data_IF_219434328281
#
_entry.id   IF_219434328281
#
_cell.length_a   1.000
_cell.length_b   1.000
_cell.length_c   1.000
_cell.angle_alpha   90.00
_cell.angle_beta   90.00
_cell.angle_gamma   90.00
#
_symmetry.space_group_name_H-M   'P 1'
#
loop_
_entity.id
_entity.type
_entity.pdbx_description
1 polymer ?
#
# COMPACT_ATOMS: atom_id res chain seq x y z
N UNK A 1 -14.36 6.73 27.89
CA UNK A 1 -15.19 7.22 26.97
C UNK A 1 -14.09 7.10 25.50
N UNK A 2 -14.26 6.21 24.61
CA UNK A 2 -13.66 5.99 23.33
C UNK A 2 -13.30 6.89 23.22
N UNK A 3 -12.05 7.47 22.35
CA UNK A 3 -11.94 8.88 21.88
C UNK A 3 -12.12 9.17 20.39
N UNK A 4 -12.38 10.24 20.06
CA UNK A 4 -12.86 10.63 19.13
C UNK A 4 -11.36 11.15 17.96
N UNK A 5 -11.57 10.36 16.94
CA UNK A 5 -10.07 9.91 16.13
C UNK A 5 -10.53 11.07 14.32
N UNK A 6 -9.66 11.87 14.74
CA UNK A 6 -9.90 12.82 13.08
C UNK A 6 -8.60 11.58 12.72
N UNK A 7 -9.35 11.42 11.41
CA UNK A 7 -8.47 10.31 10.79
C UNK A 7 -7.68 11.22 9.22
N UNK A 8 -6.50 11.66 9.25
CA UNK A 8 -6.52 12.45 7.70
C UNK A 8 -5.40 11.08 6.72
N UNK A 9 -6.24 11.27 5.30
CA UNK A 9 -4.68 10.17 4.77
C UNK A 9 -5.49 10.70 3.28
N UNK A 10 -4.59 10.35 2.59
CA UNK A 10 -4.64 10.51 0.58
C UNK A 10 -5.94 9.47 0.21
N UNK A 11 -6.29 8.40 0.56
CA UNK A 11 -7.28 7.60 0.29
C UNK A 11 -8.27 7.68 0.93
N UNK A 12 -9.67 7.79 0.95
CA UNK A 12 -10.44 7.12 2.13
C UNK A 12 -10.52 5.73 2.47
N UNK A 13 -11.71 5.79 3.72
CA UNK A 13 -11.42 3.94 4.10
C UNK A 13 -12.29 3.05 2.84
N UNK A 14 -11.93 1.81 2.96
CA UNK A 14 -11.86 1.50 1.61
C UNK A 14 -11.57 -0.36 2.19
N UNK A 15 -11.99 -1.15 1.78
CA UNK A 15 -12.38 -2.70 1.92
C UNK A 15 -11.25 -3.32 0.91
N UNK A 16 -10.97 -2.56 -0.02
CA UNK A 16 -10.86 -3.07 -1.79
C UNK A 16 -9.95 -2.58 -2.02
N UNK A 17 -9.18 -1.17 -2.16
CA UNK A 17 -8.61 -0.86 -2.23
C UNK A 17 -6.98 0.06 -2.13
N UNK A 18 -6.08 -0.18 -2.32
CA UNK A 18 -4.54 1.18 -1.98
C UNK A 18 -4.93 1.18 -0.01
N UNK A 19 -3.95 2.05 0.25
CA UNK A 19 -3.85 2.53 1.92
C UNK A 19 -5.29 2.56 3.12
N UNK A 20 -6.63 2.92 2.12
CA UNK A 20 -7.72 2.19 2.38
C UNK A 20 -8.05 1.36 3.27
N UNK A 21 -7.58 0.43 2.37
CA UNK A 21 -8.16 -1.02 3.05
C UNK A 21 -6.56 -1.00 4.63
N UNK A 22 -5.20 -0.39 4.30
CA UNK A 22 -4.75 -0.40 5.33
C UNK A 22 -5.36 0.62 6.61
N UNK A 23 -5.77 1.54 6.58
CA UNK A 23 -6.93 2.25 7.23
C UNK A 23 -8.18 0.95 8.03
N UNK A 24 -8.89 0.31 6.84
CA UNK A 24 -9.94 0.10 7.36
C UNK A 24 -9.35 -1.17 8.59
N UNK A 25 -8.32 -1.79 8.06
CA UNK A 25 -7.50 -2.73 8.79
C UNK A 25 -7.57 -2.57 10.49
N UNK A 26 -6.85 -1.19 10.45
CA UNK A 26 -6.17 -0.58 11.77
C UNK A 26 -7.77 -0.25 12.97
N UNK A 27 -8.54 0.05 12.13
CA UNK A 27 -9.63 0.46 12.76
C UNK A 27 -11.02 -0.13 12.75
N UNK A 28 -10.89 -1.22 12.45
CA UNK A 28 -11.64 -2.21 12.14
C UNK A 28 -12.26 -2.89 13.66
N UNK A 29 -13.75 -2.47 14.08
CA UNK A 29 -14.14 -2.61 15.71
C UNK A 29 -14.03 -1.37 16.16
N UNK A 30 -13.35 -0.22 15.82
CA UNK A 30 -13.61 1.01 16.22
C UNK A 30 -15.11 1.66 16.12
N UNK A 31 -15.57 1.93 17.03
CA UNK A 31 -16.62 2.74 16.91
C UNK A 31 -17.08 4.01 15.77
N UNK A 32 -18.11 3.90 14.87
CA UNK A 32 -18.05 4.50 13.21
C UNK A 32 -18.30 6.13 13.64
N UNK A 33 -19.01 6.21 15.00
CA UNK A 33 -19.62 7.25 15.63
C UNK A 33 -18.16 8.55 16.63
N UNK A 34 -17.05 7.79 16.62
CA UNK A 34 -15.99 8.18 17.16
C UNK A 34 -14.84 8.55 15.81
N UNK A 35 -15.31 8.28 14.46
CA UNK A 35 -14.29 8.42 13.64
C UNK A 35 -14.82 9.59 12.81
N UNK A 36 -14.22 10.53 12.05
CA UNK A 36 -14.37 11.26 11.30
C UNK A 36 -12.92 11.51 10.23
N UNK A 37 -13.15 11.55 8.54
CA UNK A 37 -12.20 11.26 7.83
C UNK A 37 -12.04 12.42 6.81
N UNK A 38 -10.85 13.34 7.16
CA UNK A 38 -10.36 14.10 5.90
C UNK A 38 -9.43 13.18 4.92
N UNK A 39 -9.70 13.91 3.61
CA UNK A 39 -9.05 12.82 2.07
C UNK A 39 -9.36 13.62 1.18
N UNK A 40 -8.21 13.13 0.04
CA UNK A 40 -7.78 13.78 -0.82
C UNK A 40 -7.87 13.44 -1.99
N UNK A 41 -8.48 12.23 -2.21
CA UNK A 41 -8.86 11.42 -3.28
C UNK A 41 -10.07 12.15 -3.85
N UNK A 42 -10.63 12.02 -5.29
CA UNK A 42 -11.82 12.52 -5.69
C UNK A 42 -12.87 10.74 -5.99
N UNK A 43 -12.67 9.94 -4.91
CA UNK A 43 -13.18 8.84 -4.80
C UNK A 43 -14.36 9.10 -3.90
N UNK A 44 -15.26 8.00 -3.68
CA UNK A 44 -16.52 7.73 -3.36
C UNK A 44 -16.12 6.87 -1.49
N UNK A 45 -16.15 7.48 -0.51
CA UNK A 45 -16.07 6.84 0.71
C UNK A 45 -16.88 5.92 0.71
N UNK A 46 -16.19 4.87 1.83
CA UNK A 46 -17.30 3.76 2.29
C UNK A 46 -18.02 4.05 3.77
N UNK A 47 -19.08 4.49 3.55
CA UNK A 47 -20.03 5.05 4.92
C UNK A 47 -20.08 3.71 6.07
N UNK A 48 -20.00 2.77 5.49
CA UNK A 48 -19.53 1.46 6.46
C UNK A 48 -17.91 1.50 7.42
N UNK A 49 -17.70 2.05 7.48
CA UNK A 49 -16.27 2.49 8.03
C UNK A 49 -15.94 3.64 8.28
N UNK A 50 -16.50 4.70 8.42
CA UNK A 50 -16.71 6.24 8.83
C UNK A 50 -18.12 6.99 8.29
N UNK A 51 -18.64 7.62 9.63
CA UNK A 51 -20.02 8.32 9.07
C UNK A 51 -19.26 9.88 8.40
N UNK A 52 -18.57 10.00 8.73
CA UNK A 52 -18.22 12.19 8.35
C UNK A 52 -16.96 11.88 8.07
N UNK A 53 -17.27 12.49 6.71
CA UNK A 53 -16.08 12.92 5.65
C UNK A 53 -16.18 14.08 5.07
N UNK A 54 -15.02 14.56 5.49
CA UNK A 54 -14.42 16.23 4.84
C UNK A 54 -13.54 15.78 3.23
N UNK A 55 -13.81 15.90 1.96
CA UNK A 55 -12.94 15.77 1.01
C UNK A 55 -12.64 16.92 0.38
N UNK A 56 -11.15 17.32 0.06
CA UNK A 56 -10.36 18.08 -0.77
C UNK A 56 -9.80 17.54 -1.61
N UNK A 57 -9.82 18.01 -2.82
CA UNK A 57 -9.38 17.51 -3.99
C UNK A 57 -8.34 18.24 -5.13
N UNK A 58 -7.25 17.85 -5.17
CA UNK A 58 -6.24 18.59 -6.19
C UNK A 58 -6.82 19.75 -6.74
N UNK A 59 -8.11 19.08 -7.49
CA UNK A 59 -9.14 19.91 -8.54
C UNK A 59 -9.35 20.90 -8.25
N UNK A 60 -10.25 21.20 -6.63
CA UNK A 60 -10.87 21.73 -5.81
C UNK A 60 -9.70 22.93 -5.74
N UNK A 61 -8.31 22.51 -5.20
CA UNK A 61 -7.60 23.32 -4.63
C UNK A 61 -7.11 24.41 -5.86
N UNK A 62 -7.19 23.45 -7.47
CA UNK A 62 -6.42 24.32 -8.43
C UNK A 62 -7.96 25.48 -8.51
N UNK A 63 -9.06 24.92 -8.82
CA UNK A 63 -9.93 26.05 -8.57
C UNK A 63 -10.04 27.02 -8.12
N UNK A 64 -9.44 27.07 -6.58
CA UNK A 64 -9.72 28.17 -5.47
C UNK A 64 -8.75 28.77 -5.80
N UNK A 65 -7.20 28.44 -6.35
CA UNK A 65 -6.00 29.07 -6.28
C UNK A 65 -6.69 30.16 -7.93
N UNK A 66 -7.30 29.61 -8.86
CA UNK A 66 -7.17 30.45 -9.93
C UNK A 66 -8.65 31.04 -10.24
N UNK A 67 -9.26 30.85 -9.46
CA UNK A 67 -10.89 31.49 -9.47
C UNK A 67 -11.75 31.49 -9.10
N UNK A 68 -10.99 31.41 -7.49
CA UNK A 68 -11.66 31.55 -6.09
C UNK A 68 -12.71 30.46 -5.68
N UNK A 69 -12.36 29.29 -6.45
CA UNK A 69 -13.85 28.74 -6.46
C UNK A 69 -13.93 27.54 -4.92
N UNK A 70 -15.19 27.21 -4.94
CA UNK A 70 -15.18 26.43 -3.47
C UNK A 70 -14.08 25.33 -3.20
N UNK A 71 -13.74 24.97 -2.01
CA UNK A 71 -12.23 23.90 -1.86
C UNK A 71 -13.17 22.92 -1.03
N UNK A 72 -13.14 21.95 -1.15
CA UNK A 72 -13.65 20.86 0.02
C UNK A 72 -14.77 21.10 0.78
N UNK A 73 -15.73 19.74 0.70
CA UNK A 73 -16.63 19.72 1.04
C UNK A 73 -17.29 18.99 2.53
N UNK A 74 -17.79 18.70 3.37
CA UNK A 74 -18.82 16.98 3.76
C UNK A 74 -19.40 16.38 3.16
N UNK A 75 -19.24 15.21 3.29
CA UNK A 75 -19.77 14.21 2.73
C UNK A 75 -20.79 13.44 3.20
N UNK A 76 -22.23 13.34 3.35
CA UNK A 76 -23.05 12.50 3.83
C UNK A 76 -23.65 10.87 2.90
N UNK A 77 -23.70 10.21 3.61
CA UNK A 77 -24.48 8.86 3.00
C UNK A 77 -25.59 8.99 1.68
N UNK A 78 -26.51 9.89 1.79
CA UNK A 78 -27.43 10.33 0.93
C UNK A 78 -26.64 11.17 -0.10
N UNK A 79 -25.69 11.45 0.20
CA UNK A 79 -24.99 12.32 -1.61
C UNK A 79 -24.06 10.82 -2.03
N UNK A 80 -23.95 9.80 -1.52
CA UNK A 80 -23.56 8.66 -2.15
C UNK A 80 -24.18 8.12 -3.76
N UNK A 81 -25.78 8.97 -3.69
CA UNK A 81 -26.05 8.83 -4.46
C UNK A 81 -26.70 9.57 -5.93
N UNK A 82 -26.10 10.79 -5.44
CA UNK A 82 -25.97 12.10 -6.11
C UNK A 82 -25.52 12.33 -7.33
N UNK A 83 -25.61 12.47 -8.63
CA UNK A 83 -24.96 13.34 -9.60
C UNK A 83 -23.95 14.22 -9.21
N UNK A 84 -23.66 14.56 -8.64
CA UNK A 84 -22.47 15.57 -7.71
C UNK A 84 -21.34 15.31 -8.08
N UNK A 85 -20.78 13.84 -7.85
CA UNK A 85 -19.88 13.13 -7.45
C UNK A 85 -19.81 12.65 -9.56
N UNK A 86 -20.47 13.18 -9.99
CA UNK A 86 -20.42 12.71 -11.51
C UNK A 86 -20.07 15.11 -12.27
N UNK A 87 -20.61 15.45 -12.31
CA UNK A 87 -19.91 16.55 -12.61
C UNK A 87 -18.64 17.15 -12.26
N UNK A 88 -17.71 16.43 -11.12
CA UNK A 88 -16.18 16.84 -10.49
C UNK A 88 -15.52 15.61 -11.42
N UNK A 89 -15.99 14.83 -11.24
CA UNK A 89 -15.59 13.42 -11.61
C UNK A 89 -15.73 13.75 -13.89
N UNK A 90 -16.62 14.44 -13.85
CA UNK A 90 -17.35 14.71 -15.77
C UNK A 90 -15.84 15.58 -16.09
N UNK A 91 -15.41 16.51 -15.12
CA UNK A 91 -14.83 17.93 -16.05
C UNK A 91 -13.38 17.51 -15.51
N UNK A 92 -13.16 16.82 -14.61
CA UNK A 92 -11.66 16.16 -14.52
C UNK A 92 -11.37 14.67 -15.72
N UNK A 93 -12.55 14.19 -15.65
CA UNK A 93 -12.66 13.14 -16.93
C UNK A 93 -12.79 13.99 -18.33
N UNK A 94 -13.12 14.96 -18.39
CA UNK A 94 -12.96 16.16 -19.37
C UNK A 94 -11.41 16.72 -20.04
N UNK A 95 -11.45 17.06 -19.17
CA UNK A 95 -9.79 17.90 -18.90
C UNK A 95 -8.61 16.57 -18.92
N UNK A 96 -9.09 15.18 -18.71
CA UNK A 96 -8.23 14.18 -18.72
C UNK A 96 -8.55 13.67 -20.19
N UNK A 97 -9.81 13.60 -20.88
CA UNK A 97 -9.82 13.26 -22.12
C UNK A 97 -9.37 14.34 -23.44
N UNK A 98 -9.42 15.38 -23.01
CA UNK A 98 -9.04 16.87 -23.57
C UNK A 98 -7.55 16.76 -23.49
N UNK A 99 -6.68 16.24 -22.82
CA UNK A 99 -5.55 16.27 -22.81
C UNK A 99 -5.38 14.66 -23.25
N UNK A 100 -5.75 13.46 -23.20
CA UNK A 100 -5.79 12.51 -24.12
C UNK A 100 -6.13 12.44 -25.34
N UNK A 101 -7.01 13.57 -25.82
CA UNK A 101 -7.54 13.81 -27.39
C UNK A 101 -6.12 14.37 -27.69
N UNK A 102 -5.54 15.45 -27.23
CA UNK A 102 -4.39 15.61 -27.81
C UNK A 102 -3.24 15.00 -27.91
N UNK A 103 -3.41 14.12 -27.02
CA UNK A 103 -2.12 13.54 -26.69
C UNK A 103 -1.82 11.83 -27.62
N UNK A 104 -3.49 11.75 -28.14
CA UNK A 104 -3.64 10.41 -28.76
C UNK A 104 -2.85 10.39 -30.06
N UNK A 105 -2.04 11.82 -30.72
CA UNK A 105 -1.96 12.25 -31.47
C UNK A 105 -0.12 11.98 -31.37
N UNK A 106 0.34 11.98 -30.36
CA UNK A 106 1.76 12.37 -30.03
C UNK A 106 2.34 11.02 -29.55
N UNK A 107 1.97 10.09 -29.25
CA UNK A 107 2.29 8.89 -28.33
C UNK A 107 2.69 8.50 -26.93
N UNK A 108 2.35 10.61 -26.27
CA UNK A 108 3.06 10.76 -24.82
C UNK A 108 1.59 10.43 -24.09
N UNK A 109 0.49 9.63 -24.61
CA UNK A 109 -0.87 9.31 -24.16
C UNK A 109 -0.84 8.22 -23.08
N UNK A 110 -0.23 7.42 -23.23
CA UNK A 110 0.29 5.73 -22.56
C UNK A 110 1.25 6.75 -21.49
N UNK A 111 2.18 7.49 -21.55
CA UNK A 111 2.73 7.83 -20.85
C UNK A 111 1.95 8.53 -19.19
N UNK A 112 0.90 9.31 -19.93
CA UNK A 112 0.05 10.15 -18.69
C UNK A 112 -1.05 9.43 -17.90
N UNK A 113 -1.36 8.16 -18.51
CA UNK A 113 -2.23 7.29 -17.77
C UNK A 113 -1.74 6.67 -16.54
N UNK A 114 -0.17 6.22 -16.42
CA UNK A 114 0.46 5.62 -15.65
C UNK A 114 0.72 6.50 -14.04
N UNK A 115 0.27 6.68 -13.46
CA UNK A 115 0.82 7.32 -12.03
C UNK A 115 2.13 7.87 -12.09
N UNK A 116 2.69 8.43 -13.11
CA UNK A 116 4.03 8.77 -13.90
C UNK A 116 4.48 10.46 -13.68
N UNK A 117 2.43 11.04 -14.30
CA UNK A 117 2.64 12.49 -14.11
C UNK A 117 2.45 13.10 -12.97
N UNK A 118 2.38 12.30 -11.77
CA UNK A 118 2.09 12.56 -10.20
C UNK A 118 3.58 12.14 -10.21
N UNK A 119 4.75 11.92 -10.67
CA UNK A 119 6.27 11.87 -10.43
C UNK A 119 7.39 13.10 -10.99
N UNK A 120 6.53 13.56 -12.48
CA UNK A 120 7.66 14.60 -12.86
C UNK A 120 7.75 15.80 -11.60
N UNK A 121 8.92 16.11 -11.59
CA UNK A 121 9.45 16.81 -10.24
C UNK A 121 9.00 18.26 -10.45
N UNK A 122 8.79 19.20 -11.31
CA UNK A 122 7.92 20.29 -11.68
C UNK A 122 6.31 20.27 -11.36
N UNK A 123 5.85 18.72 -11.90
CA UNK A 123 4.46 18.80 -11.14
C UNK A 123 4.36 18.95 -9.69
N UNK A 124 5.13 17.70 -9.15
CA UNK A 124 5.20 17.41 -7.98
C UNK A 124 5.36 19.32 -7.20
N UNK A 125 6.50 19.58 -7.30
CA UNK A 125 6.45 21.67 -7.25
C UNK A 125 5.02 22.16 -7.07
N UNK A 126 4.91 22.01 -8.45
CA UNK A 126 3.66 22.88 -8.20
C UNK A 126 2.06 22.09 -7.88
N UNK A 127 1.96 21.12 -7.52
CA UNK A 127 1.26 20.75 -6.54
C UNK A 127 1.48 21.13 -5.12
N UNK A 128 2.57 21.05 -4.97
CA UNK A 128 2.84 21.86 -3.51
C UNK A 128 2.85 23.20 -3.45
N UNK A 129 3.07 23.95 -4.39
CA UNK A 129 2.85 25.70 -4.54
C UNK A 129 1.07 25.68 -4.37
N UNK A 130 0.39 24.90 -5.15
CA UNK A 130 -1.35 25.06 -4.90
C UNK A 130 -1.54 25.18 -3.73
N UNK A 131 -1.50 24.14 -2.89
CA UNK A 131 -1.74 23.81 -1.54
C UNK A 131 -0.84 24.71 -0.73
N UNK A 132 -0.33 25.64 -1.07
CA UNK A 132 0.39 26.73 -0.11
C UNK A 132 -0.51 27.65 -0.33
N UNK A 133 -1.01 27.90 -1.27
CA UNK A 133 -2.01 28.92 -1.56
C UNK A 133 -3.65 29.11 -1.28
N UNK A 134 -3.86 27.51 -1.65
CA UNK A 134 -5.46 27.23 -1.99
C UNK A 134 -5.95 27.53 -0.40
N UNK A 135 -7.01 28.28 -0.32
CA UNK A 135 -7.73 28.54 1.12
C UNK A 135 -8.78 27.30 1.81
N UNK A 136 -7.86 26.20 1.51
CA UNK A 136 -8.70 24.89 2.41
C UNK A 136 -8.85 25.00 3.43
N UNK A 137 -8.56 26.29 4.30
CA UNK A 137 -9.32 26.40 6.04
C UNK A 137 -10.46 27.22 5.99
N UNK A 138 -11.42 26.88 5.45
CA UNK A 138 -12.61 27.24 5.10
C UNK A 138 -13.68 27.17 6.63
N UNK A 139 -14.30 28.40 6.47
CA UNK A 139 -15.43 28.41 8.34
C UNK A 139 -15.50 27.15 8.04
N UNK A 140 -16.83 26.68 7.27
CA UNK A 140 -17.40 25.20 7.21
C UNK A 140 -16.69 24.22 7.46
N UNK A 141 -15.38 24.05 7.00
CA UNK A 141 -14.15 23.05 7.40
C UNK A 141 -13.95 23.23 8.80
N UNK A 142 -13.89 24.19 9.43
CA UNK A 142 -13.32 23.93 11.02
C UNK A 142 -14.87 24.15 11.47
N UNK A 143 -15.77 24.96 11.04
CA UNK A 143 -17.08 24.18 11.94
C UNK A 143 -17.29 22.55 11.90
N UNK A 144 -17.49 22.24 10.38
CA UNK A 144 -17.14 20.50 10.68
C UNK A 144 -16.29 19.83 11.91
N UNK A 145 -14.51 20.15 11.49
CA UNK A 145 -13.93 19.54 13.09
C UNK A 145 -14.49 20.03 14.15
N UNK A 146 -14.94 21.30 14.63
CA UNK A 146 -15.31 21.42 15.65
C UNK A 146 -16.72 20.60 16.11
N UNK A 147 -17.71 20.71 15.72
CA UNK A 147 -18.76 19.80 15.35
C UNK A 147 -18.25 18.51 15.73
N UNK A 148 -17.51 17.73 15.50
CA UNK A 148 -16.53 16.87 15.90
C UNK A 148 -16.06 16.75 16.87
N UNK A 149 -15.17 17.40 17.17
CA UNK A 149 -14.43 17.58 18.43
C UNK A 149 -13.30 16.95 18.79
N UNK A 150 -12.38 16.57 17.87
CA UNK A 150 -11.42 15.27 17.98
C UNK A 150 -11.00 15.44 19.13
N UNK A 151 -10.24 14.09 19.91
CA UNK A 151 -9.06 14.27 21.02
C UNK A 151 -8.25 13.60 20.11
N UNK A 152 -7.42 13.30 18.99
CA UNK A 152 -6.53 12.40 18.55
C UNK A 152 -6.87 12.86 16.69
N UNK A 153 -5.25 13.10 16.23
CA UNK A 153 -5.55 13.41 14.66
C UNK A 153 -4.81 12.08 14.60
N UNK A 154 -5.19 10.89 13.81
CA UNK A 154 -4.03 9.75 13.06
C UNK A 154 -4.26 10.37 11.33
N UNK A 155 -3.07 10.46 11.51
CA UNK A 155 -2.22 10.83 10.01
C UNK A 155 -1.67 9.89 8.87
N UNK A 156 -2.36 9.35 7.89
CA UNK A 156 -1.45 8.61 7.12
C UNK A 156 -0.58 9.13 6.01
N UNK A 157 0.85 8.87 6.65
CA UNK A 157 1.70 9.47 6.14
C UNK A 157 1.30 9.28 4.69
N UNK A 158 1.83 10.19 3.52
CA UNK A 158 1.84 9.99 2.22
C UNK A 158 3.46 10.96 1.43
N UNK A 159 3.42 11.19 0.41
CA UNK A 159 4.47 11.46 0.00
C UNK A 159 5.09 12.74 -0.59
N UNK A 160 3.79 13.69 -0.16
CA UNK A 160 3.88 15.12 -0.43
C UNK A 160 3.80 15.97 0.56
N UNK A 161 4.63 16.92 1.11
CA UNK A 161 5.31 17.55 1.90
C UNK A 161 4.16 18.40 2.66
N UNK A 162 3.08 19.07 1.49
CA UNK A 162 1.73 19.67 1.94
C UNK A 162 1.05 18.83 2.89
N UNK A 163 0.56 17.28 2.84
CA UNK A 163 -0.19 16.99 3.64
C UNK A 163 0.36 16.67 5.33
N UNK A 164 1.74 16.94 5.47
CA UNK A 164 2.02 16.53 6.43
C UNK A 164 2.26 18.53 7.30
N UNK A 165 2.67 19.38 6.78
CA UNK A 165 2.00 20.63 6.35
C UNK A 165 0.97 21.09 7.55
N UNK A 166 -0.57 20.51 6.48
CA UNK A 166 -2.05 20.45 6.99
C UNK A 166 -1.89 18.74 8.24
N UNK A 167 -1.34 18.35 8.58
CA UNK A 167 -1.40 17.11 9.67
C UNK A 167 -0.84 18.54 10.76
N UNK A 168 -0.02 18.46 10.79
CA UNK A 168 0.67 19.64 12.21
C UNK A 168 0.32 21.10 12.11
N UNK A 169 -0.46 21.85 11.44
CA UNK A 169 -1.76 22.85 11.50
C UNK A 169 -2.73 22.00 11.95
N UNK A 170 -3.01 21.31 11.87
CA UNK A 170 -4.27 20.98 12.27
C UNK A 170 -4.38 20.62 13.77
N UNK A 171 -3.08 19.97 13.64
CA UNK A 171 -2.69 19.05 15.82
C UNK A 171 -2.41 20.68 16.53
N UNK A 172 -1.94 21.84 15.68
CA UNK A 172 -1.88 23.05 16.55
C UNK A 172 -2.52 23.43 16.69
N UNK A 173 -3.82 23.62 15.39
CA UNK A 173 -4.98 24.21 16.05
C UNK A 173 -5.65 24.10 16.93
N UNK A 174 -6.11 23.13 16.88
CA UNK A 174 -6.96 22.01 17.72
C UNK A 174 -6.68 21.68 18.89
N UNK A 175 -5.24 21.69 18.95
CA UNK A 175 -4.21 21.36 20.72
C UNK A 175 -5.01 20.05 20.59
N UNK A 176 -4.73 19.06 19.57
CA UNK A 176 -5.05 17.60 19.66
C UNK A 176 -3.70 16.86 19.20
N UNK A 177 -3.07 15.63 20.02
CA UNK A 177 -2.04 14.69 19.50
C UNK A 177 -2.10 14.36 18.26
N UNK A 178 -0.65 14.57 17.82
CA UNK A 178 -0.47 13.62 16.49
C UNK A 178 -0.27 12.38 16.41
N UNK A 179 -0.84 11.21 15.59
CA UNK A 179 0.19 10.01 15.44
C UNK A 179 0.17 9.89 13.90
N UNK A 180 1.61 9.57 13.51
CA UNK A 180 1.26 9.48 12.30
C UNK A 180 1.76 7.65 11.46
N UNK A 181 1.29 7.21 10.36
CA UNK A 181 0.98 5.87 9.77
C UNK A 181 2.08 6.08 8.83
N UNK A 182 3.20 5.25 8.74
CA UNK A 182 4.01 5.26 7.87
C UNK A 182 4.57 3.69 6.68
N UNK A 183 3.36 3.87 5.58
CA UNK A 183 3.29 2.06 5.09
C UNK A 183 4.47 2.35 3.95
N UNK A 184 5.08 3.54 3.47
CA UNK A 184 6.03 3.31 2.76
C UNK A 184 7.41 4.44 2.91
N UNK A 185 8.67 4.25 2.47
CA UNK A 185 9.99 4.86 2.37
C UNK A 185 9.97 5.58 1.35
N UNK A 186 9.14 7.28 1.77
CA UNK A 186 9.39 8.54 0.58
C UNK A 186 10.42 8.66 0.91
N UNK A 187 10.92 8.80 2.17
CA UNK A 187 12.23 9.65 2.65
C UNK A 187 13.39 9.39 1.14
N UNK A 188 13.75 8.55 0.74
CA UNK A 188 14.14 8.67 -0.10
C UNK A 188 14.05 8.56 -2.03
N UNK A 189 14.35 9.17 -2.55
CA UNK A 189 13.90 9.90 -3.91
C UNK A 189 14.30 8.76 -5.11
N UNK A 190 13.78 8.13 -5.86
CA UNK A 190 13.55 7.05 -6.49
C UNK A 190 13.98 7.68 -7.97
N UNK A 191 13.83 9.31 -8.14
CA UNK A 191 13.75 9.69 -9.41
C UNK A 191 14.87 10.18 -10.46
N UNK A 192 15.04 10.40 -11.26
CA UNK A 192 16.65 11.22 -12.05
C UNK A 192 17.08 12.42 -10.92
N UNK A 193 18.33 12.79 -10.61
CA UNK A 193 18.68 14.03 -10.09
C UNK A 193 18.39 14.84 -11.08
N UNK A 194 17.40 15.95 -10.26
CA UNK A 194 17.11 17.16 -10.91
C UNK A 194 17.44 17.87 -10.00
N UNK A 195 17.59 19.78 -9.74
CA UNK A 195 17.55 20.78 -8.90
C UNK A 195 15.97 20.53 -8.14
N UNK A 196 15.09 20.82 -9.18
CA UNK A 196 13.87 20.50 -8.33
C UNK A 196 13.43 19.29 -7.83
N UNK A 197 13.64 18.22 -7.98
CA UNK A 197 13.81 17.17 -7.39
C UNK A 197 14.61 16.91 -6.01
N UNK A 198 15.25 17.46 -5.92
CA UNK A 198 16.29 17.50 -4.50
C UNK A 198 15.70 18.42 -4.13
N UNK A 199 15.04 20.13 -4.46
CA UNK A 199 14.62 20.38 -3.41
C UNK A 199 13.23 20.21 -3.28
N UNK A 200 12.36 19.51 -3.90
CA UNK A 200 11.16 18.64 -3.58
C UNK A 200 11.46 17.81 -2.20
N UNK A 201 12.18 16.81 -2.44
CA UNK A 201 12.74 15.88 -1.63
C UNK A 201 13.38 16.48 -0.15
N UNK A 202 14.24 17.64 -0.28
CA UNK A 202 14.43 18.41 1.02
C UNK A 202 13.57 18.98 1.64
N UNK A 203 12.93 19.43 1.02
CA UNK A 203 11.03 20.00 1.19
C UNK A 203 10.32 19.16 2.05
N UNK A 204 10.35 17.71 1.48
CA UNK A 204 9.37 16.07 1.99
C UNK A 204 10.08 15.98 3.25
N UNK A 205 11.74 15.81 3.19
CA UNK A 205 12.49 15.35 4.17
C UNK A 205 12.31 16.16 5.30
N UNK A 206 12.11 17.67 5.70
CA UNK A 206 12.24 18.70 6.41
C UNK A 206 10.64 18.33 7.41
N UNK A 207 9.63 18.30 6.53
CA UNK A 207 8.13 18.49 7.29
C UNK A 207 7.73 17.32 8.03
N UNK A 208 8.68 15.59 7.31
CA UNK A 208 8.48 14.35 7.33
C UNK A 208 9.45 14.36 8.90
N UNK A 209 10.59 14.86 8.85
CA UNK A 209 11.17 15.01 10.30
C UNK A 209 10.83 16.00 11.51
N UNK A 210 9.97 17.13 10.66
CA UNK A 210 9.20 18.06 12.27
C UNK A 210 7.95 16.96 12.40
N UNK A 211 7.51 16.71 11.57
CA UNK A 211 6.14 15.28 11.86
C UNK A 211 6.66 14.14 12.76
N UNK A 212 7.54 14.10 12.31
CA UNK A 212 7.87 12.74 13.55
C UNK A 212 8.39 13.56 14.84
N UNK A 213 9.08 14.28 14.79
CA UNK A 213 9.66 14.86 16.13
C UNK A 213 8.43 15.60 16.87
N UNK A 214 7.13 15.47 16.30
CA UNK A 214 6.38 16.27 16.94
C UNK A 214 5.05 14.98 16.99
N UNK A 215 4.77 14.22 16.74
CA UNK A 215 4.16 13.07 16.44
C UNK A 215 4.12 12.38 18.30
N UNK A 216 3.07 12.12 19.21
CA UNK A 216 2.98 11.34 19.87
C UNK A 216 3.76 10.02 20.00
N UNK A 217 3.59 9.19 18.89
CA UNK A 217 3.54 8.01 18.22
C UNK A 217 3.85 8.15 16.43
N UNK A 218 4.48 7.10 15.98
CA UNK A 218 5.05 7.00 14.72
C UNK A 218 4.46 5.52 14.99
N UNK A 219 4.06 5.13 14.09
CA UNK A 219 3.72 3.88 13.36
C UNK A 219 4.22 3.31 12.00
N UNK A 220 5.41 2.95 11.49
CA UNK A 220 6.06 2.39 10.50
C UNK A 220 5.01 0.68 10.41
N UNK A 221 5.07 0.27 8.79
CA UNK A 221 4.45 -0.61 8.63
C UNK A 221 5.34 -2.16 8.70
N UNK A 222 6.88 -1.92 9.22
CA UNK A 222 7.38 -2.65 9.69
C UNK A 222 8.98 -2.47 10.49
N UNK A 223 9.43 -3.77 11.62
CA UNK A 223 10.43 -3.43 12.26
C UNK A 223 11.73 -2.72 11.84
N UNK A 224 12.61 -3.06 9.47
CA UNK A 224 13.29 -2.28 9.30
C UNK A 224 13.22 -0.92 9.21
N UNK A 225 11.69 -0.54 8.63
CA UNK A 225 11.11 0.91 8.87
C UNK A 225 11.22 1.70 10.00
N UNK A 226 10.58 1.21 10.82
CA UNK A 226 10.75 1.55 12.70
C UNK A 226 12.60 2.06 12.81
N UNK A 227 13.62 0.66 12.93
CA UNK A 227 14.90 0.86 12.95
C UNK A 227 15.53 2.11 12.32
N UNK A 228 15.38 2.22 11.26
CA UNK A 228 15.72 3.08 10.27
C UNK A 228 15.28 4.45 10.01
N UNK A 229 13.90 5.01 10.43
CA UNK A 229 13.47 5.65 10.73
C UNK A 229 14.08 6.26 12.15
N UNK A 230 13.81 5.89 13.20
CA UNK A 230 13.79 6.15 14.57
C UNK A 230 15.53 6.49 14.45
N UNK A 231 16.09 5.62 14.27
CA UNK A 231 17.79 6.17 13.74
C UNK A 231 17.90 7.49 12.32
N UNK A 232 17.59 7.89 11.91
CA UNK A 232 17.44 9.14 11.33
C UNK A 232 16.62 10.41 11.56
N UNK A 233 15.54 10.07 12.24
CA UNK A 233 14.69 11.19 12.77
C UNK A 233 14.09 11.33 14.49
N UNK A 234 14.67 9.98 15.04
CA UNK A 234 14.03 9.93 16.15
C UNK A 234 12.71 9.95 16.29
N UNK A 235 12.51 10.23 17.70
CA UNK A 235 10.64 10.19 18.09
C UNK A 235 10.30 8.71 18.58
N UNK A 236 9.05 8.50 18.86
CA UNK A 236 8.71 7.05 19.52
C UNK A 236 7.95 6.34 18.41
N UNK A 237 8.66 5.14 18.26
CA UNK A 237 7.85 4.30 17.13
C UNK A 237 7.06 2.68 17.63
N UNK A 238 6.12 2.75 16.87
CA UNK A 238 5.32 1.34 17.56
C UNK A 238 5.22 0.31 16.12
N UNK A 239 6.24 -0.49 15.70
CA UNK A 239 5.70 -1.07 14.42
C UNK A 239 3.81 -1.48 14.18
N UNK A 240 3.04 -1.10 13.56
CA UNK A 240 1.87 -1.76 13.15
C UNK A 240 1.66 -2.86 12.00
N UNK A 241 1.63 -3.87 11.75
CA UNK A 241 1.61 -4.43 10.08
C UNK A 241 0.23 -4.40 9.86
N UNK A 242 -0.36 -4.59 8.58
CA UNK A 242 -1.72 -4.57 8.10
C UNK A 242 -2.08 -5.92 8.62
N UNK A 243 -3.00 -6.05 8.66
CA UNK A 243 -3.96 -7.30 9.29
C UNK A 243 -5.18 -7.58 8.76
N UNK A 244 -5.42 -9.07 8.49
CA UNK A 244 -6.19 -9.65 7.79
C UNK A 244 -6.95 -10.93 8.47
N UNK A 245 -8.55 -10.85 8.63
CA UNK A 245 -9.09 -11.94 8.76
C UNK A 245 -8.56 -13.48 8.58
N UNK A 246 -8.79 -14.29 8.81
CA UNK A 246 -8.21 -15.78 8.32
C UNK A 246 -9.25 -16.60 7.30
N UNK A 247 -9.17 -16.63 6.21
CA UNK A 247 -10.30 -17.38 5.62
C UNK A 247 -10.50 -18.59 6.55
N UNK A 248 -10.16 -18.84 7.33
CA UNK A 248 -10.75 -20.42 7.83
C UNK A 248 -9.52 -21.34 7.26
N UNK A 249 -9.92 -22.75 7.71
CA UNK A 249 -9.28 -24.02 7.09
C UNK A 249 -9.87 -23.69 5.75
N UNK A 250 -8.70 -23.58 4.90
CA UNK A 250 -8.29 -24.07 3.21
C UNK A 250 -7.93 -25.50 2.97
N UNK A 251 -8.79 -26.46 2.32
CA UNK A 251 -8.70 -27.59 1.82
C UNK A 251 -6.81 -28.38 1.88
N UNK A 252 -6.39 -29.14 2.37
CA UNK A 252 -5.13 -29.76 1.97
C UNK A 252 -5.17 -30.19 0.73
N UNK A 253 -4.53 -29.64 -0.41
CA UNK A 253 -4.22 -30.72 -1.82
C UNK A 253 -2.77 -31.17 -1.72
N UNK A 254 -3.58 -32.82 -1.70
CA UNK A 254 -2.25 -33.85 -1.63
C UNK A 254 -1.60 -34.13 -2.89
N UNK A 255 -2.26 -33.52 -3.99
CA UNK A 255 -1.62 -34.49 -5.62
C UNK A 255 0.19 -34.13 -5.68
N UNK A 256 0.30 -34.81 -5.53
CA UNK A 256 2.24 -34.16 -5.97
C UNK A 256 2.83 -34.11 -7.03
N UNK A 257 2.07 -34.57 -8.08
CA UNK A 257 2.44 -34.39 -9.39
C UNK A 257 2.26 -33.36 -10.05
N UNK A 258 1.24 -32.63 -9.37
CA UNK A 258 1.21 -31.04 -10.04
C UNK A 258 0.87 -30.43 -9.35
N UNK A 259 2.20 -29.67 -8.55
CA UNK A 259 2.13 -28.23 -7.27
C UNK A 259 1.94 -27.18 -8.65
N UNK A 260 0.52 -26.83 -7.98
CA UNK A 260 0.33 -25.26 -8.61
C UNK A 260 0.96 -23.70 -7.26
N UNK A 261 1.73 -23.18 -8.69
CA UNK A 261 2.36 -21.75 -7.94
C UNK A 261 1.44 -20.87 -7.90
N UNK A 262 1.46 -19.88 -6.76
CA UNK A 262 0.62 -18.47 -7.24
C UNK A 262 0.86 -17.33 -7.33
N UNK A 263 0.98 -16.45 -8.06
CA UNK A 263 1.41 -15.32 -8.09
C UNK A 263 0.53 -14.00 -7.73
N UNK A 264 -0.38 -13.61 -6.87
CA UNK A 264 -1.26 -12.39 -6.97
C UNK A 264 -0.55 -11.09 -6.40
N UNK A 265 -0.70 -9.99 -7.38
CA UNK A 265 0.41 -8.45 -7.29
C UNK A 265 0.32 -8.25 -8.53
N UNK A 266 0.74 -7.22 -8.38
CA UNK A 266 1.55 -6.10 -9.14
C UNK A 266 2.78 -6.54 -9.98
N UNK A 267 2.73 -6.72 -11.24
CA UNK A 267 3.85 -7.44 -12.29
C UNK A 267 5.01 -5.97 -12.55
N UNK A 268 4.52 -4.97 -12.38
CA UNK A 268 5.35 -3.92 -12.83
C UNK A 268 6.67 -3.40 -12.13
N UNK A 269 7.47 -2.83 -11.79
CA UNK A 269 8.29 -3.03 -11.21
C UNK A 269 9.57 -3.15 -11.39
N UNK A 270 9.63 -3.86 -12.46
CA UNK A 270 11.06 -5.17 -12.86
C UNK A 270 10.35 -6.70 -12.47
N UNK A 271 9.20 -7.12 -11.46
CA UNK A 271 8.75 -8.13 -10.75
C UNK A 271 8.43 -8.93 -12.28
N UNK A 272 7.95 -8.49 -13.23
CA UNK A 272 7.78 -9.56 -14.23
C UNK A 272 9.16 -10.28 -14.99
N UNK A 273 10.13 -9.55 -14.68
CA UNK A 273 11.60 -10.27 -14.80
C UNK A 273 11.92 -11.44 -13.54
N UNK A 274 11.69 -10.87 -12.57
CA UNK A 274 11.86 -12.35 -11.69
C UNK A 274 10.85 -13.22 -11.97
N UNK A 275 9.69 -12.87 -12.34
CA UNK A 275 8.52 -14.24 -12.19
C UNK A 275 8.74 -14.92 -13.43
N UNK A 276 9.19 -14.48 -14.84
CA UNK A 276 10.22 -15.07 -15.90
C UNK A 276 11.04 -15.72 -15.81
N UNK A 277 11.99 -15.37 -14.46
CA UNK A 277 12.77 -16.04 -14.35
C UNK A 277 12.51 -17.48 -13.42
N UNK A 278 11.41 -17.29 -12.63
CA UNK A 278 11.11 -18.11 -11.49
C UNK A 278 10.01 -19.12 -12.81
N UNK A 279 9.49 -19.13 -13.61
CA UNK A 279 8.88 -19.64 -14.15
C UNK A 279 9.91 -20.89 -15.45
N UNK A 280 10.95 -20.34 -15.44
CA UNK A 280 12.43 -20.78 -16.20
C UNK A 280 12.78 -22.10 -15.28
N UNK A 281 13.23 -21.46 -14.01
CA UNK A 281 13.39 -22.76 -12.93
C UNK A 281 12.23 -23.71 -12.97
N UNK A 282 11.13 -23.32 -13.03
CA UNK A 282 9.79 -23.93 -12.80
C UNK A 282 9.88 -24.86 -14.10
N UNK A 283 10.02 -24.57 -15.59
CA UNK A 283 10.00 -25.22 -16.49
C UNK A 283 11.12 -26.73 -16.61
N UNK A 284 12.32 -26.08 -16.11
CA UNK A 284 13.40 -26.91 -16.24
C UNK A 284 13.78 -27.90 -15.07
N UNK A 285 12.04 -27.52 -13.68
CA UNK A 285 12.35 -28.74 -13.30
C UNK A 285 11.25 -29.83 -13.90
N UNK A 286 10.25 -29.60 -14.50
CA UNK A 286 9.16 -30.10 -15.16
C UNK A 286 9.91 -30.87 -16.80
N UNK A 287 10.64 -30.54 -17.21
CA UNK A 287 11.43 -30.78 -18.04
C UNK A 287 12.42 -32.32 -17.43
N UNK A 288 13.10 -32.07 -16.53
CA UNK A 288 13.97 -32.63 -15.42
C UNK A 288 13.44 -34.38 -15.04
N UNK A 289 12.14 -33.76 -14.04
CA UNK A 289 11.44 -34.79 -13.89
C UNK A 289 9.82 -35.62 -14.21
N UNK A 290 9.59 -34.89 -15.46
CA UNK A 290 8.53 -35.32 -16.67
C UNK A 290 7.15 -34.70 -15.52
N UNK A 291 7.09 -33.49 -14.90
CA UNK A 291 5.62 -32.85 -14.29
C UNK A 291 5.31 -31.95 -15.17
N UNK A 292 4.36 -31.72 -14.77
CA UNK A 292 3.74 -30.39 -15.24
C UNK A 292 3.32 -29.34 -14.09
N UNK A 293 3.78 -28.68 -13.26
CA UNK A 293 3.70 -27.60 -12.19
C UNK A 293 3.55 -26.49 -13.47
N UNK A 294 3.09 -25.56 -12.53
CA UNK A 294 2.69 -24.12 -13.23
C UNK A 294 2.58 -23.07 -12.46
N UNK A 295 3.12 -22.04 -13.12
CA UNK A 295 2.88 -21.01 -11.92
C UNK A 295 1.79 -19.93 -12.80
N UNK A 296 0.70 -19.86 -11.96
CA UNK A 296 -0.52 -18.94 -12.25
C UNK A 296 -0.42 -17.37 -11.46
N UNK A 297 -0.24 -16.34 -12.54
CA UNK A 297 -0.09 -14.95 -12.02
C UNK A 297 -1.46 -14.16 -12.44
N UNK A 298 -1.58 -13.53 -11.09
CA UNK A 298 -2.77 -12.73 -10.97
C UNK A 298 -2.03 -11.19 -10.61
N UNK A 299 -2.77 -10.54 -11.61
CA UNK A 299 -2.33 -8.89 -11.37
C UNK A 299 -3.68 -8.02 -11.34
N UNK A 300 -3.74 -6.77 -10.63
CA UNK A 300 -4.94 -6.05 -10.11
C UNK A 300 -4.88 -5.15 -10.86
N UNK A 301 -3.92 -4.80 -11.82
CA UNK A 301 -3.26 -4.15 -12.94
C UNK A 301 -3.40 -4.52 -14.32
N UNK A 302 -3.93 -3.83 -15.13
CA UNK A 302 -4.12 -4.16 -16.53
C UNK A 302 -2.20 -4.29 -16.88
N UNK A 303 -2.10 -5.52 -17.27
CA UNK A 303 -0.67 -5.83 -17.90
C UNK A 303 -0.14 -5.35 -19.01
N UNK A 304 0.80 -4.63 -19.28
CA UNK A 304 1.19 -4.19 -20.76
C UNK A 304 1.39 -5.30 -21.73
N UNK A 305 1.18 -5.17 -22.78
CA UNK A 305 1.26 -6.22 -23.53
C UNK A 305 2.62 -6.76 -23.91
N UNK A 306 3.50 -6.23 -23.85
CA UNK A 306 5.12 -5.98 -24.15
C UNK A 306 5.37 -7.43 -22.67
N UNK A 307 4.68 -7.05 -22.13
CA UNK A 307 5.31 -7.96 -20.33
C UNK A 307 4.59 -9.04 -20.75
N UNK A 308 3.07 -9.14 -21.09
CA UNK A 308 1.91 -10.63 -21.33
C UNK A 308 2.71 -11.67 -22.31
N UNK A 309 3.37 -10.92 -23.41
CA UNK A 309 4.45 -11.28 -24.15
C UNK A 309 5.86 -12.00 -23.99
N UNK A 310 6.40 -11.30 -23.01
CA UNK A 310 7.44 -11.70 -22.22
C UNK A 310 7.22 -12.89 -21.37
N UNK A 311 6.03 -13.11 -20.85
CA UNK A 311 5.69 -13.92 -19.50
C UNK A 311 5.19 -15.66 -20.06
N UNK A 312 4.57 -15.01 -21.19
CA UNK A 312 3.77 -15.87 -21.91
C UNK A 312 4.91 -17.10 -22.56
N UNK A 313 6.17 -16.85 -23.10
CA UNK A 313 6.84 -17.55 -23.84
C UNK A 313 7.25 -18.53 -22.83
N UNK A 314 6.96 -18.55 -21.48
CA UNK A 314 7.48 -19.61 -20.21
C UNK A 314 6.30 -20.30 -20.13
N UNK A 315 6.50 -21.84 -20.86
CA UNK A 315 5.48 -22.46 -20.62
C UNK A 315 5.05 -22.85 -19.50
N UNK A 316 5.74 -22.89 -18.17
CA UNK A 316 5.43 -23.26 -16.98
C UNK A 316 3.81 -22.04 -16.46
N UNK A 317 4.05 -20.67 -16.95
CA UNK A 317 3.63 -19.61 -16.62
C UNK A 317 2.12 -19.23 -17.48
N UNK A 318 1.51 -19.36 -16.73
CA UNK A 318 -0.29 -19.01 -16.79
C UNK A 318 -0.54 -17.82 -16.37
N UNK A 319 -1.34 -16.77 -17.23
CA UNK A 319 -1.88 -15.42 -17.13
C UNK A 319 -3.21 -15.64 -16.25
N UNK A 320 -3.79 -15.11 -15.49
CA UNK A 320 -5.14 -15.08 -14.84
C UNK A 320 -5.53 -13.98 -15.14
N UNK A 321 -6.96 -13.95 -15.03
CA UNK A 321 -7.69 -12.62 -14.93
C UNK A 321 -7.25 -11.43 -13.41
N UNK A 322 -7.66 -10.89 -13.30
CA UNK A 322 -7.57 -9.62 -11.87
C UNK A 322 -8.70 -10.34 -11.40
N UNK A 323 -8.12 -10.65 -9.70
CA UNK A 323 -9.14 -11.49 -9.26
C UNK A 323 -9.77 -10.18 -7.85
N UNK A 324 -10.85 -10.36 -7.88
CA UNK A 324 -11.64 -9.67 -6.26
C UNK A 324 -11.30 -10.36 -4.77
N UNK A 325 -11.66 -9.88 -3.63
CA UNK A 325 -10.72 -10.60 -2.59
C UNK A 325 -11.58 -12.08 -2.33
N UNK A 326 -12.64 -12.12 -2.93
CA UNK A 326 -13.13 -13.72 -2.50
C UNK A 326 -12.83 -14.55 -3.26
N UNK A 327 -13.02 -13.78 -4.86
CA UNK A 327 -11.90 -15.26 -5.49
C UNK A 327 -10.36 -14.93 -5.50
N UNK A 328 -9.50 -13.94 -5.12
CA UNK A 328 -8.05 -14.74 -4.47
C UNK A 328 -7.98 -15.58 -3.46
N UNK A 329 -9.24 -15.53 -2.39
CA UNK A 329 -9.30 -16.51 -1.71
C UNK A 329 -9.35 -17.89 -1.94
N UNK A 330 -10.44 -18.04 -2.84
CA UNK A 330 -10.61 -19.42 -3.94
C UNK A 330 -9.09 -19.99 -4.46
N UNK A 331 -8.46 -18.72 -5.53
CA UNK A 331 -7.48 -19.10 -5.90
C UNK A 331 -6.52 -19.73 -4.80
N UNK A 332 -5.88 -19.19 -4.01
CA UNK A 332 -5.09 -19.36 -2.67
C UNK A 332 -4.85 -21.01 -2.38
N UNK A 333 -6.90 -20.43 -2.04
CA UNK A 333 -7.40 -22.57 -1.72
C UNK A 333 -6.83 -23.59 -2.63
N UNK A 334 -7.06 -22.88 -3.86
CA UNK A 334 -6.51 -24.09 -5.40
C UNK A 334 -4.95 -24.11 -5.42
N UNK A 335 -3.96 -23.60 -4.71
CA UNK A 335 -2.94 -23.56 -4.79
C UNK A 335 -1.55 -24.39 -3.87
N UNK A 336 -0.91 -24.62 -3.90
CA UNK A 336 -0.05 -25.54 -3.48
C UNK A 336 1.33 -24.41 -2.77
N UNK A 337 1.88 -23.58 -3.49
CA UNK A 337 2.97 -22.81 -3.17
C UNK A 337 2.11 -21.43 -3.46
N UNK A 338 2.10 -20.51 -2.51
CA UNK A 338 1.95 -18.90 -2.52
C UNK A 338 3.51 -18.18 -3.17
N UNK A 339 3.67 -17.56 -4.52
CA UNK A 339 5.14 -16.54 -4.17
C UNK A 339 4.94 -15.27 -4.24
N UNK A 340 5.77 -14.48 -3.31
CA UNK A 340 6.06 -13.34 -3.40
C UNK A 340 7.50 -13.00 -4.33
N UNK A 341 7.68 -11.81 -4.82
CA UNK A 341 8.62 -11.45 -5.58
C UNK A 341 8.64 -10.05 -5.75
N UNK A 342 10.47 -10.02 -5.23
CA UNK A 342 10.96 -8.61 -5.06
C UNK A 342 12.12 -8.19 -6.73
N UNK A 343 11.94 -7.02 -7.05
CA UNK A 343 12.85 -7.07 -8.07
C UNK A 343 14.43 -6.49 -7.91
N UNK A 344 15.51 -7.12 -8.56
CA UNK A 344 16.45 -6.71 -7.85
C UNK A 344 17.26 -5.95 -8.79
N UNK A 345 16.25 -4.67 -9.63
CA UNK A 345 16.59 -3.85 -10.14
C UNK A 345 17.10 -2.77 -9.34
N UNK A 346 18.15 -2.20 -9.25
CA UNK A 346 19.09 -1.02 -8.19
C UNK A 346 18.03 0.15 -8.03
N UNK A 347 17.34 0.63 -8.84
CA UNK A 347 16.33 2.02 -8.62
C UNK A 347 14.32 1.10 -8.01
N UNK A 348 14.43 0.09 -8.48
CA UNK A 348 13.46 -0.82 -7.71
C UNK A 348 13.53 -0.72 -6.28
N UNK A 349 14.60 -1.80 -6.24
CA UNK A 349 15.57 -1.86 -4.88
C UNK A 349 14.85 -0.75 -3.72
N UNK A 350 15.45 0.35 -3.97
CA UNK A 350 15.51 1.32 -3.37
C UNK A 350 14.05 1.87 -3.10
N UNK A 351 13.07 1.86 -4.36
CA UNK A 351 11.49 1.64 -4.20
C UNK A 351 10.66 1.27 -2.92
N UNK A 352 11.16 -0.19 -3.24
CA UNK A 352 10.67 -0.95 -2.03
C UNK A 352 11.35 -1.75 -0.79
N UNK A 353 12.17 -0.83 -0.64
CA UNK A 353 13.38 -1.58 0.01
C UNK A 353 12.71 -1.68 1.55
N UNK A 354 11.24 -1.01 2.28
CA UNK A 354 11.34 -0.68 3.62
C UNK A 354 9.83 -1.07 3.46
N UNK A 355 9.54 -1.67 2.70
CA UNK A 355 7.68 -1.85 2.02
C UNK A 355 7.52 -3.07 2.45
N UNK A 356 6.40 -3.76 2.65
CA UNK A 356 5.48 -4.83 3.24
C UNK A 356 4.46 -5.33 2.45
N UNK A 357 4.94 -5.94 1.40
CA UNK A 357 3.48 -6.44 0.40
C UNK A 357 2.43 -6.56 1.82
N UNK A 358 1.26 -5.87 0.88
CA UNK A 358 -0.23 -6.21 1.59
C UNK A 358 -0.48 -7.69 1.19
N UNK A 359 0.10 -8.26 0.78
CA UNK A 359 -0.53 -9.48 0.50
C UNK A 359 0.31 -10.86 1.01
N UNK A 360 1.18 -10.47 1.61
CA UNK A 360 2.10 -11.09 3.00
C UNK A 360 0.96 -11.49 4.06
N UNK A 361 0.18 -10.84 4.34
CA UNK A 361 -0.39 -11.37 5.49
C UNK A 361 -1.69 -11.81 5.16
N UNK A 362 -1.95 -11.88 3.77
CA UNK A 362 -2.70 -12.85 2.95
C UNK A 362 -2.40 -14.41 2.98
N UNK A 363 -1.38 -14.37 2.57
CA UNK A 363 -0.48 -15.40 2.36
C UNK A 363 0.16 -16.38 3.91
N UNK A 364 0.30 -16.02 4.63
CA UNK A 364 0.42 -16.15 5.91
C UNK A 364 -0.76 -16.99 6.74
N UNK A 365 -2.08 -16.25 6.31
CA UNK A 365 -3.33 -16.72 6.95
C UNK A 365 -3.36 -18.05 6.48
N UNK A 366 -3.15 -18.21 4.81
CA UNK A 366 -3.59 -19.00 4.27
C UNK A 366 -3.32 -20.83 4.31
N UNK A 367 -2.12 -20.96 5.40
CA UNK A 367 -1.75 -21.88 5.72
C UNK A 367 -1.18 -22.50 4.01
N UNK A 368 -0.27 -21.84 3.23
CA UNK A 368 -0.02 -22.35 1.90
C UNK A 368 1.73 -22.27 2.53
N UNK A 369 2.11 -23.15 1.93
CA UNK A 369 3.87 -22.87 1.89
C UNK A 369 4.14 -21.66 0.89
N UNK A 370 4.97 -20.82 1.44
CA UNK A 370 5.25 -19.19 0.87
C UNK A 370 6.68 -19.80 0.06
N UNK A 371 6.76 -19.52 -1.30
CA UNK A 371 8.18 -19.52 -2.24
C UNK A 371 8.73 -17.47 -2.24
N UNK A 372 9.32 -16.95 -1.87
CA UNK A 372 9.76 -15.37 -1.90
C UNK A 372 10.99 -15.68 -2.91
N UNK A 373 10.96 -14.83 -3.86
CA UNK A 373 12.91 -14.40 -4.72
C UNK A 373 12.48 -12.77 -4.29
N UNK A 374 13.60 -12.58 -4.41
CA UNK A 374 13.95 -10.74 -4.34
C UNK A 374 15.61 -10.54 -3.15
N UNK A 375 16.06 -9.60 -3.92
CA UNK A 375 16.97 -8.99 -2.38
C UNK A 375 17.03 -9.68 -1.13
N UNK A 376 18.05 -9.59 -0.32
CA UNK A 376 17.78 -9.71 0.82
C UNK A 376 17.59 -8.69 1.74
N UNK A 377 18.17 -7.09 0.60
CA UNK A 377 18.25 -5.88 1.59
C UNK A 377 16.76 -5.63 1.82
N UNK A 378 15.42 -6.02 0.71
CA UNK A 378 14.09 -5.54 0.72
C UNK A 378 13.28 -6.38 1.51
N UNK A 379 12.90 -4.70 2.93
CA UNK A 379 12.03 -5.56 4.02
C UNK A 379 10.83 -6.46 4.02
N UNK A 380 10.36 -7.29 2.81
CA UNK A 380 9.42 -8.05 2.61
C UNK A 380 10.44 -9.33 2.37
N UNK A 381 10.95 -9.12 1.97
CA UNK A 381 12.16 -10.66 1.87
C UNK A 381 13.05 -10.81 2.53
N UNK A 382 13.35 -10.03 3.38
CA UNK A 382 14.10 -10.30 4.81
C UNK A 382 13.36 -10.88 5.84
N UNK A 383 11.94 -9.80 5.77
CA UNK A 383 10.62 -10.06 6.74
C UNK A 383 10.39 -11.58 6.57
N UNK A 384 10.07 -12.32 5.72
CA UNK A 384 9.98 -13.37 5.16
C UNK A 384 10.70 -14.87 5.78
N UNK A 385 12.15 -14.19 5.59
CA UNK A 385 13.26 -15.43 5.62
C UNK A 385 14.08 -15.14 7.31
N UNK A 386 13.77 -13.93 7.80
CA UNK A 386 14.11 -13.79 9.45
C UNK A 386 12.95 -15.04 10.26
N UNK A 387 11.96 -14.69 10.21
CA UNK A 387 10.89 -14.91 10.45
C UNK A 387 11.14 -17.13 9.96
N UNK A 388 11.69 -17.26 8.75
CA UNK A 388 11.35 -18.72 8.53
C UNK A 388 9.81 -19.17 7.85
N UNK A 389 9.57 -18.18 7.18
CA UNK A 389 7.93 -18.62 6.99
C UNK A 389 8.06 -19.01 5.46
N UNK A 390 9.07 -18.53 4.76
CA UNK A 390 8.84 -19.03 3.43
C UNK A 390 10.44 -19.91 3.03
N UNK A 391 10.31 -20.69 2.30
CA UNK A 391 11.82 -20.62 1.36
C UNK A 391 12.31 -19.53 0.41
N UNK A 392 13.61 -19.04 0.38
CA UNK A 392 13.77 -18.09 -0.39
C UNK A 392 14.62 -17.74 -0.86
N UNK A 393 15.04 -17.49 -2.35
CA UNK A 393 16.23 -17.67 -3.20
C UNK A 393 16.31 -15.77 -3.29
N UNK A 394 17.16 -15.36 -2.83
CA UNK A 394 17.89 -14.15 -2.72
C UNK A 394 18.56 -13.23 -3.57
N UNK A 395 19.47 -14.09 -4.75
CA UNK A 395 19.83 -14.27 -6.02
C UNK A 395 19.34 -14.31 -7.54
N UNK A 396 19.19 -13.21 -7.97
CA UNK A 396 18.67 -13.42 -9.85
C UNK A 396 18.80 -14.28 -10.07
N UNK A 397 20.17 -15.23 -10.02
CA UNK A 397 20.96 -16.43 -10.68
C UNK A 397 19.66 -17.61 -10.98
N UNK A 398 19.64 -18.21 -12.00
CA UNK A 398 18.95 -18.85 -12.58
C UNK A 398 18.85 -20.59 -11.72
N UNK A 399 19.93 -20.65 -11.72
CA UNK A 399 20.33 -22.27 -10.52
C UNK A 399 20.13 -22.06 -8.68
N UNK A 400 20.46 -20.32 -8.34
CA UNK A 400 19.77 -20.49 -6.95
C UNK A 400 18.41 -20.30 -7.34
N UNK A 401 17.67 -20.10 -7.84
CA UNK A 401 15.98 -19.90 -7.47
C UNK A 401 15.57 -21.60 -7.86
N UNK A 402 16.14 -22.05 -9.23
CA UNK A 402 16.21 -23.47 -9.57
C UNK A 402 16.05 -24.46 -7.99
N UNK A 403 17.27 -24.53 -7.22
CA UNK A 403 18.13 -24.89 -6.45
C UNK A 403 16.84 -24.91 -5.21
N UNK A 404 16.63 -23.32 -4.60
CA UNK A 404 15.44 -23.55 -3.61
C UNK A 404 14.17 -23.53 -4.11
N UNK A 405 13.60 -23.39 -5.17
CA UNK A 405 12.40 -24.01 -5.39
C UNK A 405 12.35 -25.59 -5.66
N UNK A 406 12.88 -26.24 -6.14
CA UNK A 406 12.92 -27.79 -6.06
C UNK A 406 13.11 -28.27 -4.88
N UNK A 407 13.42 -27.32 -3.59
CA UNK A 407 13.31 -28.41 -2.25
C UNK A 407 12.27 -28.29 -1.95
N UNK A 408 11.34 -27.18 -1.83
CA UNK A 408 9.83 -26.88 -1.82
C UNK A 408 8.81 -27.85 -2.60
N UNK A 409 9.41 -27.85 -3.69
CA UNK A 409 8.27 -28.95 -4.64
C UNK A 409 8.61 -30.43 -4.26
N UNK A 410 10.09 -31.02 -4.00
CA UNK A 410 10.18 -32.50 -3.69
C UNK A 410 9.94 -32.42 -2.21
N UNK A 411 9.84 -31.58 -1.02
CA UNK A 411 9.79 -32.39 0.09
C UNK A 411 8.05 -31.59 0.64
N UNK A 412 7.51 -32.63 0.89
CA UNK A 412 5.93 -31.78 1.33
C UNK A 412 5.93 -31.84 3.08
N UNK A 413 7.18 -32.05 3.83
CA UNK A 413 7.40 -32.01 5.08
C UNK A 413 8.13 -30.57 5.11
N UNK A 414 8.55 -30.15 4.23
CA UNK A 414 9.19 -29.02 4.24
C UNK A 414 8.15 -27.70 3.90
N UNK A 415 7.48 -28.21 3.10
CA UNK A 415 5.75 -26.96 2.96
C UNK A 415 4.90 -27.11 4.36
N UNK A 416 4.77 -28.14 4.55
CA UNK A 416 4.05 -27.87 6.47
C UNK A 416 5.04 -27.20 6.84
N UNK A 417 6.43 -27.76 6.88
CA UNK A 417 6.97 -26.81 8.26
C UNK A 417 6.72 -25.31 7.93
N UNK A 418 6.98 -24.36 6.51
CA UNK A 418 6.64 -23.34 5.97
C UNK A 418 5.58 -22.95 6.53
N UNK A 419 4.19 -23.58 6.21
CA UNK A 419 3.10 -23.42 6.21
C UNK A 419 2.65 -23.00 7.64
N UNK A 420 3.42 -24.22 8.82
CA UNK A 420 2.69 -23.69 9.99
C UNK A 420 3.62 -22.35 10.87
N UNK A 421 5.01 -22.28 10.38
CA UNK A 421 5.26 -21.17 10.85
C UNK A 421 4.81 -19.98 10.37
N UNK A 422 4.40 -19.86 9.29
CA UNK A 422 3.80 -18.96 8.69
C UNK A 422 2.09 -18.50 9.26
N UNK A 423 1.42 -19.44 9.36
CA UNK A 423 0.23 -19.34 10.47
C UNK A 423 0.82 -18.99 11.53
N UNK A 424 1.98 -19.39 12.42
CA UNK A 424 2.15 -19.04 13.61
C UNK A 424 2.06 -17.55 13.72
N UNK A 425 2.96 -17.07 12.55
CA UNK A 425 3.36 -15.84 12.74
C UNK A 425 1.97 -14.90 12.19
N UNK A 426 1.13 -15.33 11.44
CA UNK A 426 -0.18 -14.68 11.06
C UNK A 426 -1.05 -14.39 12.61
N UNK A 427 -1.02 -15.29 13.50
CA UNK A 427 -1.50 -14.91 14.46
C UNK A 427 -1.27 -14.65 15.51
N UNK A 428 0.10 -13.81 15.58
CA UNK A 428 1.01 -13.08 16.57
C UNK A 428 1.23 -12.00 16.09
N UNK A 429 1.16 -11.44 14.55
CA UNK A 429 1.59 -10.39 14.36
C UNK A 429 0.28 -9.21 12.82
N UNK A 430 -0.31 -10.81 12.59
CA UNK A 430 -1.66 -10.19 11.58
C UNK A 430 -3.04 -10.61 11.65
N UNK A 431 -2.92 -11.18 12.44
CA UNK A 431 -4.25 -11.19 12.94
C UNK A 431 -5.45 -10.07 13.77
N UNK A 432 -6.43 -9.40 13.19
CA UNK A 432 -7.00 -8.09 13.96
C UNK A 432 -7.25 -7.90 15.15
N UNK A 433 -7.62 -8.72 15.70
CA UNK A 433 -7.27 -8.83 17.73
C UNK A 433 -5.88 -7.81 17.62
N UNK A 434 -5.07 -8.98 17.84
CA UNK A 434 -3.89 -8.24 18.25
C UNK A 434 -3.43 -6.78 17.91
N UNK A 435 -3.99 -6.46 16.50
CA UNK A 435 -3.98 -4.82 15.97
C UNK A 435 -5.05 -4.15 16.65
N UNK A 436 -6.17 -3.78 16.93
CA UNK A 436 -6.74 -3.58 17.67
C UNK A 436 -6.27 -3.10 19.26
N UNK A 437 -6.05 -4.73 19.53
CA UNK A 437 -5.25 -4.03 21.12
C UNK A 437 -3.94 -2.92 21.05
N UNK A 438 -3.42 -3.16 20.13
CA UNK A 438 -2.13 -2.36 19.93
C UNK A 438 -2.43 -0.40 19.41
N UNK A 439 -3.67 -0.49 18.61
CA UNK A 439 -3.94 1.05 18.12
C UNK A 439 -5.05 1.00 19.59
N UNK A 440 -5.64 0.76 20.28
CA UNK A 440 -6.33 0.71 21.20
C UNK A 440 -4.86 1.75 22.76
N UNK A 441 -3.80 1.20 22.70
CA UNK A 441 -2.83 1.21 23.66
C UNK A 441 -1.99 2.39 22.86
N UNK A 442 -1.99 2.58 21.30
CA UNK A 442 -1.43 4.04 20.73
C UNK A 442 -2.19 5.15 21.04
N UNK A 443 -3.80 4.73 21.24
CA UNK A 443 -4.46 5.94 21.28
C UNK A 443 -4.51 6.53 22.63
N UNK A 444 -4.46 5.23 23.47
CA UNK A 444 -4.10 6.01 25.20
C UNK A 444 -3.14 6.35 25.58
N UNK A 445 -2.17 5.85 25.20
CA UNK A 445 -0.59 7.06 25.19
C UNK A 445 -0.81 7.84 24.22
N UNK A 446 -1.32 8.39 23.32
CA UNK A 446 -0.96 10.01 22.68
C UNK A 446 -1.66 10.77 23.04
N UNK A 447 -2.13 10.87 24.75
CA UNK A 447 -2.28 11.95 25.37
C UNK A 447 -1.06 12.75 26.13
N UNK A 448 -0.01 11.52 26.12
CA UNK A 448 1.33 12.08 26.48
C UNK A 448 2.23 13.06 25.55
N UNK A 449 2.09 14.43 25.32
CA UNK A 449 2.34 15.02 24.08
C UNK A 449 4.35 15.25 25.07
N UNK A 450 5.29 14.48 24.11
CA UNK A 450 6.71 14.48 24.26
C UNK A 450 7.16 16.46 24.51
N UNK A 451 7.11 16.15 26.09
CA UNK A 451 7.79 17.48 26.74
C UNK A 451 9.30 18.09 25.80
#
# INVERSE_FOLDING_TARGET
>A
MQKKILVFSHNPFSSQANNGKTLESFFKGYPIENLAQIYLEPSTPDFNYCRRYYRITDYEVISNVLSNGRVGHALEEADSNSQFLDASNAMVRHLYHSIRKKSERTGISKFIHSGFVRRIPAFVAFREMLWRFANWETLEFNSWIRAFAPDLLFFQGSSCAFAYKIALRLSDKYDIPLVIQLTDDYANSIYPYSVVQMFNQAMYNKYLKIGIQRASTVIPICEYMETEYKRRFGGRHVTLMNTIKSPGNLPERTAIDRIRLLYAGNVLIGRHKVLAALGRALSRINDRCGTKHTLTIHSPLSIPQAIVKHLTKVPSIVIGQSLNSEELTRAIGDTNIVVHVESFGAQMRKLTRLSISTKIPEYLASRRCMFAVGPADVASIRYLFDNAVAAVAKESKQTVIESELSKVINSRELRTYYSDRAYALYLRKHNPETTMNSIADIIEFADRRPR
#
